data_IF_231739555804
#
_entry.id   IF_231739555804
#
_cell.length_a   1.000
_cell.length_b   1.000
_cell.length_c   1.000
_cell.angle_alpha   90.00
_cell.angle_beta   90.00
_cell.angle_gamma   90.00
#
_symmetry.space_group_name_H-M   'P 1'
#
loop_
_entity.id
_entity.type
_entity.pdbx_description
1 polymer ?
#
# COMPACT_ATOMS: atom_id res chain seq x y z
N UNK A 1 8.79 -17.45 -15.84
CA UNK A 1 7.97 -16.32 -15.87
C UNK A 1 9.01 -15.24 -17.09
N UNK A 2 8.11 -14.53 -18.25
CA UNK A 2 8.64 -13.81 -19.61
C UNK A 2 9.66 -12.73 -18.45
N UNK A 3 10.48 -12.03 -19.29
CA UNK A 3 11.15 -11.11 -18.56
C UNK A 3 10.67 -9.83 -18.12
N UNK A 4 9.11 -9.45 -19.08
CA UNK A 4 8.17 -8.53 -18.87
C UNK A 4 7.59 -8.28 -17.57
N UNK A 5 7.15 -9.96 -17.39
CA UNK A 5 6.20 -10.06 -16.03
C UNK A 5 6.91 -9.89 -15.35
N UNK A 6 8.49 -10.24 -15.33
CA UNK A 6 9.47 -10.42 -14.03
C UNK A 6 9.12 -8.95 -13.55
N UNK A 7 9.84 -8.00 -14.63
CA UNK A 7 9.64 -6.71 -14.01
C UNK A 7 8.57 -6.50 -13.57
N UNK A 8 7.31 -6.75 -14.18
CA UNK A 8 6.51 -5.89 -13.52
C UNK A 8 5.55 -6.62 -12.45
N UNK A 9 6.06 -7.66 -12.10
CA UNK A 9 5.66 -8.36 -10.18
C UNK A 9 6.70 -7.43 -9.52
N UNK A 10 7.74 -7.20 -9.82
CA UNK A 10 8.52 -6.63 -8.89
C UNK A 10 8.27 -4.88 -9.02
N UNK A 11 7.96 -4.32 -9.40
CA UNK A 11 7.45 -3.14 -9.88
C UNK A 11 6.02 -2.96 -8.98
N UNK A 12 5.14 -3.65 -8.74
CA UNK A 12 3.66 -4.10 -8.18
C UNK A 12 4.16 -4.43 -6.58
N UNK A 13 4.83 -5.56 -6.31
CA UNK A 13 6.00 -5.43 -4.78
C UNK A 13 6.32 -4.11 -4.40
N UNK A 14 7.17 -3.33 -5.12
CA UNK A 14 7.65 -2.47 -4.70
C UNK A 14 6.39 -1.21 -4.22
N UNK A 15 5.48 -1.10 -5.14
CA UNK A 15 4.38 -0.36 -4.51
C UNK A 15 3.66 -0.73 -3.52
N UNK A 16 3.48 -2.02 -3.59
CA UNK A 16 2.75 -2.88 -2.38
C UNK A 16 3.67 -2.90 -1.09
N UNK A 17 4.70 -2.61 -0.72
CA UNK A 17 5.20 -2.14 0.07
C UNK A 17 5.02 -0.67 0.72
N UNK A 18 5.17 0.07 -0.41
CA UNK A 18 5.06 1.65 -0.23
C UNK A 18 3.93 2.16 0.18
N UNK A 19 2.86 1.52 -0.58
CA UNK A 19 1.08 1.93 0.15
C UNK A 19 1.16 1.63 1.48
N UNK A 20 1.57 -0.27 1.94
CA UNK A 20 1.53 -0.48 3.69
C UNK A 20 2.28 0.67 4.58
N UNK A 21 3.93 0.81 4.12
CA UNK A 21 4.24 2.15 4.62
C UNK A 21 4.41 3.01 4.92
N UNK A 22 3.68 3.61 3.98
CA UNK A 22 2.68 5.00 4.05
C UNK A 22 1.60 5.03 4.70
N UNK A 23 0.67 4.08 4.70
CA UNK A 23 -0.50 4.22 5.16
C UNK A 23 -0.19 3.72 7.21
N UNK A 24 1.04 2.65 7.50
CA UNK A 24 1.63 2.67 8.59
C UNK A 24 2.19 4.08 9.10
N UNK A 25 2.67 4.99 8.45
CA UNK A 25 3.12 6.17 8.66
C UNK A 25 1.91 6.99 8.85
N UNK A 26 1.11 7.18 8.39
CA UNK A 26 0.07 8.05 8.23
C UNK A 26 -0.98 8.37 9.26
N UNK A 27 -1.03 6.79 9.65
CA UNK A 27 -1.90 6.30 10.59
C UNK A 27 -1.34 6.66 12.06
N UNK A 28 0.13 6.17 11.83
CA UNK A 28 0.55 6.53 13.14
C UNK A 28 0.47 8.29 13.41
N UNK A 29 0.79 9.12 12.83
CA UNK A 29 0.64 10.47 12.55
C UNK A 29 -1.01 11.46 13.28
N UNK A 30 -1.81 10.35 12.83
CA UNK A 30 -3.07 10.30 12.63
C UNK A 30 -3.47 10.61 13.93
N UNK A 31 -2.93 9.33 14.39
CA UNK A 31 -3.46 8.61 16.12
C UNK A 31 -2.85 9.54 16.87
N UNK A 32 -1.74 10.62 16.08
CA UNK A 32 -0.97 11.95 17.49
C UNK A 32 -1.47 12.92 17.78
N UNK A 33 -2.73 12.72 16.58
CA UNK A 33 -3.75 14.27 16.12
C UNK A 33 -2.87 15.18 14.95
N UNK A 34 -1.81 14.19 14.06
CA UNK A 34 -1.35 15.14 12.95
C UNK A 34 -2.11 15.34 12.05
N UNK A 35 -2.61 16.18 11.24
CA UNK A 35 -3.73 15.97 10.19
C UNK A 35 -2.64 15.32 9.12
N UNK A 36 -3.52 14.03 8.90
CA UNK A 36 -3.05 13.12 7.72
C UNK A 36 -2.61 14.21 5.89
N UNK A 37 -3.26 14.77 5.89
CA UNK A 37 -2.76 16.14 4.66
C UNK A 37 -1.99 16.87 4.48
N UNK A 38 -1.68 17.48 5.72
CA UNK A 38 -0.23 17.94 6.04
C UNK A 38 0.96 17.57 6.07
N UNK A 39 1.00 16.24 6.86
CA UNK A 39 1.95 15.09 6.76
C UNK A 39 1.91 14.91 4.99
N UNK A 40 1.29 14.36 4.59
CA UNK A 40 1.29 14.26 3.02
C UNK A 40 1.71 15.16 2.22
N UNK A 41 1.73 16.54 2.43
CA UNK A 41 2.30 17.78 1.92
C UNK A 41 3.84 17.68 2.32
N UNK A 42 4.12 17.41 3.81
CA UNK A 42 5.22 17.64 3.70
C UNK A 42 6.10 16.21 3.30
N UNK A 43 5.55 15.13 3.31
CA UNK A 43 6.24 13.60 2.96
C UNK A 43 6.44 13.73 1.41
N UNK A 44 5.59 14.78 0.87
CA UNK A 44 6.09 14.51 -0.84
C UNK A 44 6.72 15.71 -1.26
N UNK A 45 7.26 16.87 -0.61
CA UNK A 45 8.89 17.66 -0.69
C UNK A 45 10.19 17.02 0.17
N UNK A 46 9.86 15.91 0.72
CA UNK A 46 10.93 15.19 1.75
C UNK A 46 11.20 14.25 0.70
N UNK A 47 12.13 13.42 1.41
CA UNK A 47 13.01 12.46 1.22
C UNK A 47 12.45 10.82 1.12
N UNK A 48 11.04 10.61 1.88
CA UNK A 48 10.18 9.91 2.00
C UNK A 48 8.80 9.72 0.99
N UNK A 49 9.07 10.43 -0.03
CA UNK A 49 7.97 10.57 -0.91
C UNK A 49 7.97 8.94 -2.00
N UNK A 50 6.84 8.61 -2.57
CA UNK A 50 6.55 7.31 -3.51
C UNK A 50 5.67 7.68 -4.42
N UNK A 51 5.77 7.10 -5.63
CA UNK A 51 4.30 6.88 -6.57
C UNK A 51 3.08 6.88 -5.47
N UNK A 52 2.88 6.25 -4.40
CA UNK A 52 2.12 6.08 -3.53
C UNK A 52 1.68 7.25 -2.86
N UNK A 53 2.56 8.05 -2.30
CA UNK A 53 2.11 9.50 -1.63
C UNK A 53 1.88 10.10 -2.34
N UNK A 54 2.42 10.30 -3.71
CA UNK A 54 2.02 11.50 -4.64
C UNK A 54 0.54 11.19 -5.35
N UNK A 55 0.64 9.87 -5.23
CA UNK A 55 -0.81 9.95 -6.29
C UNK A 55 -1.78 8.86 -6.00
N UNK A 56 -1.79 7.98 -4.84
CA UNK A 56 -2.77 7.29 -4.31
C UNK A 56 -3.37 7.38 -3.25
N UNK A 57 -2.54 8.35 -2.58
CA UNK A 57 -3.15 8.93 -0.99
C UNK A 57 -3.62 9.81 -0.91
N UNK A 58 -3.14 10.71 -2.08
CA UNK A 58 -3.81 12.42 -2.29
C UNK A 58 -5.40 11.76 -2.87
N UNK A 59 -5.17 11.18 -3.82
CA UNK A 59 -6.38 11.54 -4.59
C UNK A 59 -7.21 9.74 -4.44
N UNK A 60 -7.02 9.07 -3.60
CA UNK A 60 -8.11 7.70 -3.24
C UNK A 60 -8.39 7.52 -1.87
N UNK A 61 -7.43 8.09 -0.53
CA UNK A 61 -6.96 7.46 0.74
C UNK A 61 -7.82 9.04 1.29
N UNK A 62 -7.15 10.17 0.90
CA UNK A 62 -8.04 11.17 1.66
C UNK A 62 -9.17 11.39 0.94
N UNK A 63 -9.57 11.49 -0.06
CA UNK A 63 -11.18 11.45 -0.32
C UNK A 63 -11.93 10.78 -0.52
N UNK A 64 -11.26 9.44 0.26
CA UNK A 64 -12.09 7.95 0.83
C UNK A 64 -12.84 7.68 -1.05
N UNK A 65 -12.31 8.11 -2.09
CA UNK A 65 -13.03 7.20 -3.36
C UNK A 65 -12.72 6.11 -3.57
N UNK A 66 -11.65 5.82 -3.06
CA UNK A 66 -10.69 3.69 -3.92
C UNK A 66 -11.09 3.30 -4.82
N UNK A 67 -11.41 4.42 -6.08
CA UNK A 67 -11.99 4.00 -7.16
C UNK A 67 -11.83 2.42 -7.81
N UNK A 68 -11.96 1.71 -8.42
CA UNK A 68 -11.69 0.23 -7.90
C UNK A 68 -10.91 0.12 -9.68
N UNK A 69 -9.36 0.59 -9.86
CA UNK A 69 -8.88 1.05 -11.65
C UNK A 69 -8.17 -0.28 -11.49
N UNK A 70 -7.10 -0.69 -10.62
CA UNK A 70 -6.96 -2.25 -10.47
C UNK A 70 -6.84 -2.57 -8.85
N UNK A 71 -7.58 -4.32 -9.30
CA UNK A 71 -8.07 -5.04 -7.98
C UNK A 71 -6.73 -4.94 -7.07
N UNK A 72 -7.31 -5.29 -5.75
CA UNK A 72 -6.74 -5.62 -4.23
C UNK A 72 -5.99 -7.37 -4.54
N UNK A 73 -6.60 -8.28 -4.96
CA UNK A 73 -6.48 -9.46 -5.67
C UNK A 73 -5.27 -9.35 -6.60
N UNK A 74 -5.52 -8.56 -7.66
CA UNK A 74 -4.25 -8.42 -8.32
C UNK A 74 -3.08 -7.86 -7.80
N UNK A 75 -3.11 -7.15 -7.12
CA UNK A 75 -1.96 -6.46 -6.37
C UNK A 75 -1.42 -7.78 -5.91
N UNK A 76 -1.81 -8.58 -4.91
CA UNK A 76 -2.07 -9.68 -4.34
C UNK A 76 -1.15 -10.69 -4.73
N UNK A 77 -1.83 -11.24 -6.30
CA UNK A 77 -1.22 -12.14 -7.11
C UNK A 77 -0.17 -11.64 -7.38
N UNK A 78 0.41 -10.36 -8.32
CA UNK A 78 1.44 -9.98 -8.35
C UNK A 78 2.59 -9.47 -7.43
N UNK A 79 2.22 -9.53 -6.16
CA UNK A 79 2.89 -9.65 -5.27
C UNK A 79 3.72 -11.32 -4.87
N UNK A 80 2.81 -11.88 -4.62
CA UNK A 80 2.97 -13.51 -4.70
C UNK A 80 4.13 -13.77 -5.66
N UNK A 81 3.70 -13.23 -6.93
CA UNK A 81 5.04 -13.88 -7.85
C UNK A 81 5.97 -13.25 -8.13
N UNK A 82 5.90 -12.08 -7.41
CA UNK A 82 7.51 -11.01 -6.98
C UNK A 82 7.96 -12.20 -5.48
N UNK A 83 7.64 -12.58 -4.98
CA UNK A 83 8.09 -13.52 -3.72
C UNK A 83 8.22 -15.33 -4.29
N UNK A 84 7.83 -15.24 -4.73
CA UNK A 84 8.15 -16.75 -5.83
C UNK A 84 9.52 -16.84 -6.71
N UNK A 85 9.56 -15.78 -7.30
CA UNK A 85 10.71 -15.45 -8.50
C UNK A 85 12.18 -15.02 -7.23
N UNK A 86 11.57 -14.47 -6.20
CA UNK A 86 12.97 -14.48 -5.28
C UNK A 86 13.20 -15.66 -4.39
N UNK A 87 12.18 -16.66 -4.11
CA UNK A 87 12.29 -17.89 -3.40
C UNK A 87 13.13 -18.78 -4.60
N UNK A 88 12.97 -18.71 -5.91
CA UNK A 88 13.29 -19.80 -6.95
C UNK A 88 15.02 -19.37 -7.13
N UNK A 89 15.35 -18.01 -6.91
CA UNK A 89 16.53 -17.45 -7.02
C UNK A 89 17.56 -17.88 -5.66
N UNK A 90 17.03 -18.31 -4.45
CA UNK A 90 17.34 -18.04 -3.37
C UNK A 90 17.85 -16.52 -2.45
N UNK A 91 17.33 -15.72 -2.83
CA UNK A 91 16.84 -14.30 -2.44
C UNK A 91 16.38 -13.77 -1.63
N UNK A 92 16.89 -13.71 -0.07
CA UNK A 92 16.40 -13.64 0.69
C UNK A 92 15.05 -12.17 0.94
N UNK A 93 13.79 -12.18 0.92
CA UNK A 93 12.82 -10.87 0.92
C UNK A 93 11.81 -10.98 1.63
N UNK A 94 12.75 -10.55 3.13
CA UNK A 94 11.40 -10.65 4.48
C UNK A 94 10.59 -9.13 4.09
N UNK A 95 10.74 -8.28 3.81
CA UNK A 95 9.80 -7.53 3.17
C UNK A 95 8.97 -7.12 2.32
N UNK A 96 9.52 -8.44 1.18
CA UNK A 96 8.34 -8.43 -0.19
C UNK A 96 7.61 -9.54 0.64
N UNK A 97 7.65 -10.84 1.96
CA UNK A 97 7.09 -11.60 2.08
C UNK A 97 6.37 -11.47 3.23
N UNK A 98 6.69 -10.23 3.94
CA UNK A 98 5.74 -9.53 4.42
C UNK A 98 4.63 -8.74 4.01
N UNK A 99 4.92 -8.01 3.32
CA UNK A 99 3.44 -7.06 2.06
C UNK A 99 2.54 -8.48 1.29
N UNK A 100 3.46 -9.10 0.75
CA UNK A 100 2.75 -10.18 0.15
C UNK A 100 1.09 -11.14 1.03
N UNK A 101 2.07 -11.17 2.53
CA UNK A 101 0.98 -11.60 3.46
C UNK A 101 -0.19 -10.48 3.88
N UNK A 102 0.36 -9.23 4.20
CA UNK A 102 -0.33 -8.26 4.15
C UNK A 102 -1.98 -8.36 3.61
N UNK A 103 -1.22 -8.08 2.62
CA UNK A 103 -2.10 -8.14 1.03
C UNK A 103 -2.97 -9.21 0.94
N UNK A 104 -2.89 -10.17 1.44
CA UNK A 104 -3.97 -11.72 1.64
C UNK A 104 -4.56 -11.32 2.66
N UNK A 105 -3.97 -11.07 3.71
CA UNK A 105 -4.52 -10.59 4.81
C UNK A 105 -6.08 -9.36 4.55
N UNK A 106 -5.26 -8.69 3.87
CA UNK A 106 -6.33 -7.44 3.37
C UNK A 106 -7.68 -8.12 2.18
N UNK A 107 -6.83 -8.71 1.55
CA UNK A 107 -7.83 -9.16 0.53
C UNK A 107 -8.92 -10.68 1.73
N UNK A 108 -9.02 -11.28 2.21
CA UNK A 108 -9.70 -11.47 3.26
C UNK A 108 -10.55 -11.01 3.94
N UNK A 109 -10.32 -10.04 4.83
CA UNK A 109 -10.56 -8.26 5.85
C UNK A 109 -11.92 -8.07 4.79
N UNK A 110 -11.49 -7.08 4.04
CA UNK A 110 -11.88 -6.34 2.77
C UNK A 110 -12.52 -6.76 1.74
N UNK A 111 -12.20 -7.64 1.39
CA UNK A 111 -12.21 -7.90 -0.20
C UNK A 111 -11.34 -7.91 -1.71
N UNK A 112 -11.43 -8.59 -3.05
CA UNK A 112 -10.34 -8.98 -3.33
C UNK A 112 -10.85 -7.91 -4.64
N UNK A 113 -11.85 -7.86 -4.91
CA UNK A 113 -12.31 -7.27 -6.08
C UNK A 113 -12.49 -5.21 -5.72
N UNK A 114 -12.22 -5.00 -4.22
CA UNK A 114 -11.84 -3.51 -4.64
C UNK A 114 -10.70 -3.02 -4.96
N UNK A 115 -10.76 -1.41 -5.19
CA UNK A 115 -9.24 -1.19 -5.25
C UNK A 115 -7.93 -1.39 -4.57
N UNK A 116 -7.32 -1.53 -4.80
CA UNK A 116 -5.57 -2.06 -4.14
C UNK A 116 -4.82 -1.37 -3.06
N UNK A 117 -4.97 -0.06 -3.24
CA UNK A 117 -5.81 1.25 -2.59
C UNK A 117 -5.90 0.82 -1.05
N UNK A 118 -7.11 0.23 -1.32
CA UNK A 118 -7.96 0.06 -0.03
C UNK A 118 -7.22 -0.86 1.36
N UNK A 119 -6.29 -1.55 0.70
CA UNK A 119 -5.27 -2.10 1.83
C UNK A 119 -5.30 -1.42 2.89
N UNK A 120 -5.16 -0.12 2.65
CA UNK A 120 -5.04 0.73 4.02
C UNK A 120 -5.46 0.94 4.98
N UNK A 121 -7.11 0.20 4.83
CA UNK A 121 -8.34 0.28 5.55
C UNK A 121 -7.94 -1.32 6.57
N UNK A 122 -7.07 -1.88 6.32
CA UNK A 122 -6.43 -3.10 7.13
C UNK A 122 -5.45 -2.29 8.29
N UNK A 123 -4.71 -1.02 7.44
CA UNK A 123 -4.30 -0.58 8.62
C UNK A 123 -4.62 0.49 9.56
N UNK A 124 -6.09 1.06 8.76
CA UNK A 124 -6.63 1.84 9.98
C UNK A 124 -7.69 1.17 10.82
N UNK A 125 -8.04 0.08 10.41
CA UNK A 125 -8.67 -1.30 11.52
C UNK A 125 -8.48 -1.15 12.76
N UNK A 126 -6.76 -1.96 12.25
CA UNK A 126 -5.74 -2.24 13.65
C UNK A 126 -5.68 -1.21 14.47
N UNK A 127 -5.42 0.33 14.26
CA UNK A 127 -5.19 1.53 14.65
C UNK A 127 -6.33 2.16 15.32
N UNK A 128 -8.14 1.77 14.50
CA UNK A 128 -9.42 2.66 15.37
C UNK A 128 -8.87 3.68 14.87
N UNK A 129 -8.18 4.65 13.39
CA UNK A 129 -8.19 5.78 12.95
C UNK A 129 -8.10 5.58 11.72
N UNK A 130 -8.77 6.50 10.95
CA UNK A 130 -8.64 6.47 9.23
C UNK A 130 -7.67 7.82 8.91
N UNK A 131 -7.95 7.72 7.92
CA UNK A 131 -5.98 8.63 7.20
C UNK A 131 -7.21 9.23 6.26
N UNK A 132 -7.64 10.33 7.19
CA UNK A 132 -8.61 11.78 6.73
C UNK A 132 -8.46 13.08 7.19
N UNK A 133 -8.58 13.90 6.42
CA UNK A 133 -8.49 15.31 6.62
C UNK A 133 -9.05 15.58 8.05
N UNK A 134 -8.41 16.06 8.96
CA UNK A 134 -8.57 16.96 9.96
C UNK A 134 -9.37 18.22 9.88
N UNK A 135 -10.97 18.31 10.16
CA UNK A 135 -11.19 19.61 9.76
C UNK A 135 -10.53 20.57 10.20
N UNK A 136 -10.08 21.66 9.83
CA UNK A 136 -9.82 23.06 10.35
C UNK A 136 -10.71 23.55 11.34
#
# INVERSE_FOLDING_TARGET
>A
VGAGHAVKAVNNMLLAIALLSAAEGLVTLAKQGVDPALALEVINVSSGRSFATETHFPERVLTREFPNTFSLALLAKDARIAVSMARECYVPVPLMQLAAEMFEMAKAQIGGDVDHTAVVRLIESWAGVQIAPQGR
#
